data_IF_761242341274
#
_entry.id   IF_761242341274
#
_cell.length_a   1.000
_cell.length_b   1.000
_cell.length_c   1.000
_cell.angle_alpha   90.00
_cell.angle_beta   90.00
_cell.angle_gamma   90.00
#
_symmetry.space_group_name_H-M   'P 1'
#
loop_
_entity.id
_entity.type
_entity.pdbx_description
1 polymer ?
#
# COMPACT_ATOMS: atom_id res chain seq x y z
N UNK A 1 -14.92 -2.60 5.10
CA UNK A 1 -13.88 -1.05 5.52
C UNK A 1 -13.17 -1.28 4.10
N UNK A 2 -13.00 0.42 3.52
CA UNK A 2 -12.01 0.47 2.86
C UNK A 2 -10.27 0.97 3.12
N UNK A 3 -9.12 0.50 2.25
CA UNK A 3 -8.04 0.52 2.35
C UNK A 3 -7.70 1.39 0.85
N UNK A 4 -6.65 1.65 0.53
CA UNK A 4 -6.15 2.62 -0.54
C UNK A 4 -4.55 1.54 -0.43
N UNK A 5 -4.29 0.97 -1.75
CA UNK A 5 -3.14 0.85 -2.08
C UNK A 5 -2.56 1.09 -3.01
N UNK A 6 -1.15 1.27 -3.32
CA UNK A 6 -0.15 2.09 -4.25
C UNK A 6 0.24 0.76 -5.15
N UNK A 7 -0.04 1.06 -6.51
CA UNK A 7 0.07 -0.20 -7.67
C UNK A 7 1.42 1.24 -8.59
N UNK A 8 2.35 0.82 -8.62
CA UNK A 8 3.27 0.93 -9.80
C UNK A 8 3.13 -0.10 -10.94
N UNK A 9 3.66 0.38 -12.35
CA UNK A 9 4.05 -0.52 -13.20
C UNK A 9 4.82 -1.72 -13.21
N UNK A 10 4.97 -1.91 -12.00
CA UNK A 10 6.33 -3.38 -11.65
C UNK A 10 5.62 -3.55 -10.57
N UNK A 11 4.57 -3.59 -9.80
CA UNK A 11 4.09 -4.14 -8.90
C UNK A 11 3.48 -3.29 -7.26
N UNK A 12 2.58 -3.93 -6.83
CA UNK A 12 2.20 -3.52 -6.04
C UNK A 12 3.16 -2.79 -4.53
N UNK A 13 3.28 -1.74 -3.96
CA UNK A 13 4.22 -1.55 -2.97
C UNK A 13 3.76 -2.56 -1.52
N UNK A 14 4.63 -2.86 -0.99
CA UNK A 14 4.27 -3.89 0.06
C UNK A 14 5.53 -3.72 1.11
N UNK A 15 4.84 -3.74 2.15
CA UNK A 15 6.22 -3.24 3.44
C UNK A 15 6.84 -5.04 3.73
N UNK A 16 7.97 -4.62 3.84
CA UNK A 16 8.18 -6.18 3.82
C UNK A 16 9.83 -6.01 5.02
N UNK A 17 9.66 -6.19 6.64
CA UNK A 17 10.65 -6.13 7.43
C UNK A 17 10.20 -4.22 7.45
N UNK A 18 12.01 -3.68 7.69
CA UNK A 18 12.14 -2.16 8.24
C UNK A 18 12.26 -1.94 6.37
N UNK A 19 12.14 -2.23 5.23
CA UNK A 19 12.02 -1.60 4.35
C UNK A 19 10.64 -1.87 3.62
N UNK A 20 10.65 -1.33 2.06
CA UNK A 20 9.43 -1.41 0.98
C UNK A 20 10.02 -2.39 -0.13
N UNK A 21 9.28 -3.46 -0.73
CA UNK A 21 9.23 -4.17 -1.84
C UNK A 21 8.25 -3.43 -2.34
N UNK A 22 8.43 -4.62 -4.05
CA UNK A 22 7.46 -5.01 -4.37
C UNK A 22 6.37 -6.33 -4.67
N UNK A 23 5.31 -6.39 -4.95
CA UNK A 23 4.75 -7.91 -5.03
C UNK A 23 3.70 -7.38 -6.24
N UNK A 24 3.28 -8.52 -7.22
CA UNK A 24 2.64 -9.15 -7.77
C UNK A 24 0.90 -9.09 -7.42
N UNK A 25 1.08 -9.53 -5.96
CA UNK A 25 -0.20 -9.66 -4.83
C UNK A 25 -0.53 -8.30 -4.16
N UNK A 26 -1.93 -8.55 -4.82
CA UNK A 26 -2.36 -6.72 -3.66
C UNK A 26 -2.98 -7.42 -2.87
N UNK A 27 -3.03 -8.75 -2.39
CA UNK A 27 -3.62 -8.92 -1.00
C UNK A 27 -2.32 -8.52 0.54
N UNK A 28 -1.26 -8.51 -0.34
CA UNK A 28 0.27 -8.45 0.42
C UNK A 28 0.68 -6.60 0.41
N UNK A 29 -0.25 -6.17 -0.23
CA UNK A 29 0.33 -4.30 -0.29
C UNK A 29 -0.03 -3.86 0.71
N UNK A 30 0.65 -2.51 0.87
CA UNK A 30 0.26 -1.84 1.85
C UNK A 30 -0.94 -1.31 2.19
N UNK A 31 -1.82 -1.35 3.24
CA UNK A 31 -2.91 -0.49 3.08
C UNK A 31 -3.14 0.74 3.95
N UNK A 32 -3.32 1.92 3.27
CA UNK A 32 -3.49 3.23 3.84
C UNK A 32 -4.84 3.34 4.05
N UNK A 33 -5.22 4.12 4.98
CA UNK A 33 -6.56 4.80 5.48
C UNK A 33 -6.79 5.82 4.23
N UNK A 34 -5.84 6.61 3.89
CA UNK A 34 -6.25 7.67 2.86
C UNK A 34 -5.13 7.54 1.95
N UNK A 35 -5.69 8.50 0.80
CA UNK A 35 -5.19 8.55 -0.83
C UNK A 35 -4.10 9.65 -0.10
N UNK A 36 -4.12 10.48 0.87
CA UNK A 36 -2.78 11.23 1.10
C UNK A 36 -1.92 10.43 1.49
N UNK A 37 -2.19 9.34 2.48
CA UNK A 37 -1.19 8.80 3.52
C UNK A 37 0.04 8.06 2.21
N UNK A 38 -1.16 7.06 0.92
CA UNK A 38 -0.41 6.61 0.49
C UNK A 38 0.56 7.81 -0.67
N UNK A 39 -0.08 8.70 -0.79
CA UNK A 39 0.69 9.51 -1.94
C UNK A 39 2.21 10.00 -0.97
N UNK A 40 2.08 10.20 -0.05
CA UNK A 40 3.42 10.58 1.24
C UNK A 40 4.08 9.17 1.05
N UNK A 41 3.58 8.13 1.01
CA UNK A 41 4.51 6.97 1.20
C UNK A 41 5.31 6.78 0.07
N UNK A 42 4.42 7.04 -1.30
CA UNK A 42 4.62 6.53 -2.81
C UNK A 42 5.76 7.71 -2.65
N UNK A 43 6.02 8.75 -2.74
CA UNK A 43 6.60 10.22 -3.10
C UNK A 43 7.96 10.22 -2.10
N UNK A 44 8.06 9.46 -0.79
CA UNK A 44 9.02 9.23 0.15
C UNK A 44 9.95 8.37 -0.63
N UNK A 45 9.59 7.58 -1.25
CA UNK A 45 10.33 6.50 -1.95
C UNK A 45 10.80 6.64 -3.48
N UNK A 46 10.58 7.43 -3.53
CA UNK A 46 10.74 8.37 -4.99
C UNK A 46 9.83 8.45 -6.34
N UNK A 47 9.15 7.99 -5.94
CA UNK A 47 7.80 7.70 -6.96
C UNK A 47 6.94 9.13 -7.37
N UNK A 48 7.53 9.88 -8.01
CA UNK A 48 6.98 11.05 -8.63
C UNK A 48 6.00 10.82 -10.02
N UNK A 49 4.68 11.62 -10.15
CA UNK A 49 4.51 12.00 -11.62
C UNK A 49 4.08 11.17 -12.33
N UNK A 50 3.09 10.34 -11.99
CA UNK A 50 2.18 9.42 -13.01
C UNK A 50 3.01 7.71 -13.07
N UNK A 51 3.80 7.66 -12.12
CA UNK A 51 4.66 6.57 -11.86
C UNK A 51 3.89 5.84 -10.93
N UNK A 52 2.95 5.97 -10.24
CA UNK A 52 2.04 5.09 -9.66
C UNK A 52 0.51 5.22 -10.02
N UNK A 53 -0.24 4.26 -9.47
CA UNK A 53 -1.62 4.57 -9.16
C UNK A 53 -1.96 4.29 -7.83
N UNK A 54 -3.15 4.95 -7.27
CA UNK A 54 -3.63 5.11 -5.61
C UNK A 54 -4.99 4.10 -6.49
N UNK A 55 -5.39 2.82 -5.68
CA UNK A 55 -6.63 1.88 -6.04
C UNK A 55 -7.11 1.81 -4.96
N UNK A 56 -8.30 2.08 -4.71
CA UNK A 56 -9.27 1.85 -3.11
C UNK A 56 -9.76 0.48 -3.22
N UNK A 57 -9.40 -0.62 -2.57
CA UNK A 57 -9.55 -1.87 -2.06
C UNK A 57 -10.80 -1.81 -0.95
N UNK A 58 -11.73 -3.20 -1.17
CA UNK A 58 -12.21 -3.93 0.23
C UNK A 58 -11.26 -4.68 0.58
N UNK A 59 -11.29 -4.09 2.03
CA UNK A 59 -10.52 -4.75 3.50
C UNK A 59 -11.34 -5.42 4.19
N UNK A 60 -11.62 -6.99 4.75
CA UNK A 60 -12.04 -7.61 5.39
C UNK A 60 -11.58 -7.25 6.81
N UNK A 61 -12.39 -6.97 7.64
CA UNK A 61 -12.13 -6.55 9.27
C UNK A 61 -11.13 -7.55 9.93
N UNK A 62 -11.37 -8.60 9.81
CA UNK A 62 -10.78 -10.14 9.78
C UNK A 62 -9.23 -9.94 9.86
N UNK A 63 -9.08 -9.21 8.68
CA UNK A 63 -7.75 -9.17 8.60
C UNK A 63 -6.62 -7.81 8.98
N UNK A 64 -6.85 -6.96 9.48
CA UNK A 64 -6.39 -6.20 10.63
C UNK A 64 -5.48 -6.80 11.72
N UNK A 65 -4.21 -7.55 11.34
CA UNK A 65 -3.31 -7.98 12.51
C UNK A 65 -3.71 -6.85 13.65
N UNK A 66 -4.45 -7.00 14.75
CA UNK A 66 -4.84 -6.37 15.87
C UNK A 66 -3.15 -6.67 16.65
N UNK A 67 -1.97 -6.24 16.29
CA UNK A 67 -1.03 -5.99 17.57
C UNK A 67 -1.07 -5.69 18.60
N UNK A 68 -2.04 -6.24 19.36
CA UNK A 68 -2.03 -6.37 20.93
C UNK A 68 -0.92 -7.55 21.07
N UNK A 69 -0.08 -7.26 21.52
CA UNK A 69 1.19 -7.42 22.03
C UNK A 69 2.31 -6.70 22.98
#
# INVERSE_FOLDING_TARGET
>A
MHAYVIKTPDGYLYPFADDVSLTDDQSLAWHFLSTREAREAAESRGYYDGGFNILRVEVEQDKMNRSDS
#
